data_IF_689661409584
#
_entry.id   IF_689661409584
#
_cell.length_a   1.000
_cell.length_b   1.000
_cell.length_c   1.000
_cell.angle_alpha   90.00
_cell.angle_beta   90.00
_cell.angle_gamma   90.00
#
_symmetry.space_group_name_H-M   'P 1'
#
loop_
_entity.id
_entity.type
_entity.pdbx_description
1 polymer ?
#
# COMPACT_ATOMS: atom_id res chain seq x y z
N UNK A 1 -1.27 -16.76 15.94
CA UNK A 1 -2.00 -15.71 15.05
C UNK A 1 -1.22 -15.40 13.72
N UNK A 2 -2.13 -14.53 12.92
CA UNK A 2 -1.01 -14.31 11.31
C UNK A 2 -0.33 -13.35 12.47
N UNK A 3 1.27 -13.04 11.56
CA UNK A 3 1.80 -12.09 11.49
C UNK A 3 1.97 -10.88 10.41
N UNK A 4 1.87 -9.43 10.43
CA UNK A 4 1.61 -9.02 8.91
C UNK A 4 3.20 -8.77 8.25
N UNK A 5 3.03 -9.16 7.13
CA UNK A 5 4.42 -8.55 6.75
C UNK A 5 4.77 -7.09 6.21
N UNK A 6 5.63 -6.80 6.90
CA UNK A 6 6.37 -5.48 6.77
C UNK A 6 7.61 -5.37 6.01
N UNK A 7 6.87 -4.19 5.47
CA UNK A 7 8.11 -3.31 4.33
C UNK A 7 8.27 -2.29 4.98
N UNK A 8 9.79 -2.09 4.82
CA UNK A 8 10.27 -0.28 5.23
C UNK A 8 10.88 -0.02 3.91
N UNK A 9 10.07 0.87 3.07
CA UNK A 9 10.93 1.63 2.19
C UNK A 9 11.05 3.37 2.03
N UNK A 10 12.63 3.01 2.03
CA UNK A 10 13.40 4.59 2.97
C UNK A 10 13.33 5.62 1.73
N UNK A 11 13.28 6.65 1.90
CA UNK A 11 13.03 7.65 0.89
C UNK A 11 13.95 9.02 1.54
N UNK A 12 14.03 10.31 0.57
CA UNK A 12 14.30 11.58 0.85
C UNK A 12 13.61 12.81 0.81
N UNK A 13 11.80 12.26 0.57
CA UNK A 13 11.43 13.34 0.16
C UNK A 13 10.58 14.02 0.91
N UNK A 14 10.96 13.64 1.98
CA UNK A 14 9.95 14.22 3.40
C UNK A 14 8.15 13.71 2.99
N UNK A 15 7.82 13.71 4.11
CA UNK A 15 6.26 12.87 4.86
C UNK A 15 5.17 13.09 3.43
N UNK A 16 5.15 14.71 3.29
CA UNK A 16 3.91 15.85 2.23
C UNK A 16 4.61 15.32 0.80
N UNK A 17 5.28 15.15 0.63
CA UNK A 17 5.83 14.81 -1.38
C UNK A 17 5.61 13.49 -1.52
N UNK A 18 6.76 12.63 -0.51
CA UNK A 18 5.81 10.99 -0.46
C UNK A 18 4.76 10.45 -0.26
N UNK A 19 3.84 11.36 0.30
CA UNK A 19 2.39 11.37 0.11
C UNK A 19 1.66 11.28 -1.01
N UNK A 20 2.18 12.29 -1.62
CA UNK A 20 1.44 12.76 -2.76
C UNK A 20 1.82 12.28 -4.26
N UNK A 21 2.93 11.78 -4.06
CA UNK A 21 3.42 10.65 -4.69
C UNK A 21 2.81 9.11 -5.05
N UNK A 22 2.67 8.79 -3.63
CA UNK A 22 2.03 7.62 -3.71
C UNK A 22 0.42 7.54 -4.22
N UNK A 23 -0.21 8.72 -3.79
CA UNK A 23 -1.33 8.85 -4.06
C UNK A 23 -1.68 8.92 -5.72
N UNK A 24 -0.83 9.89 -6.67
CA UNK A 24 -0.14 9.84 -7.73
C UNK A 24 -0.49 8.63 -8.17
N UNK A 25 0.64 7.51 -7.81
CA UNK A 25 1.34 6.57 -8.26
C UNK A 25 0.38 5.41 -7.74
N UNK A 26 -0.72 5.42 -7.01
CA UNK A 26 -1.86 3.92 -7.23
C UNK A 26 -2.55 4.04 -8.23
N UNK A 27 -2.79 5.18 -8.89
CA UNK A 27 -3.96 5.41 -9.97
C UNK A 27 -3.31 4.69 -11.00
N UNK A 28 -1.84 4.97 -11.35
CA UNK A 28 -1.28 3.86 -12.44
C UNK A 28 -1.17 2.56 -11.83
N UNK A 29 -0.74 1.72 -10.69
CA UNK A 29 -0.99 0.94 -10.61
C UNK A 29 -2.20 0.15 -10.60
N UNK A 30 -3.22 0.45 -10.99
CA UNK A 30 -4.42 0.14 -11.21
C UNK A 30 -4.32 -0.14 -12.82
N UNK A 31 -3.89 0.76 -13.43
CA UNK A 31 -4.10 0.49 -14.82
C UNK A 31 -3.28 0.04 -15.58
N UNK A 32 -1.69 -0.24 -14.88
CA UNK A 32 -0.27 -1.18 -15.78
C UNK A 32 -0.49 -2.54 -14.84
N UNK A 33 -1.27 -2.98 -13.43
CA UNK A 33 -1.42 -4.56 -12.77
C UNK A 33 -3.09 -4.63 -12.80
N UNK A 34 -3.84 -4.04 -13.33
CA UNK A 34 -5.38 -4.21 -13.22
C UNK A 34 -5.93 -5.88 -13.71
N UNK A 35 -4.57 -7.01 -14.43
CA UNK A 35 -4.54 -8.33 -14.72
C UNK A 35 -4.01 -8.82 -13.90
N UNK A 36 -3.59 -8.76 -12.50
CA UNK A 36 -2.65 -9.66 -11.81
C UNK A 36 -3.37 -9.16 -10.73
N UNK A 37 -3.66 -7.87 -10.55
CA UNK A 37 -4.35 -7.44 -9.34
C UNK A 37 -5.50 -6.51 -9.39
N UNK A 38 -6.42 -6.35 -8.16
CA UNK A 38 -7.61 -5.50 -8.36
C UNK A 38 -7.83 -4.94 -6.83
N UNK A 39 -7.77 -3.50 -6.88
CA UNK A 39 -8.03 -2.63 -5.58
C UNK A 39 -9.29 -2.83 -5.84
N UNK A 40 -9.62 -3.41 -4.32
CA UNK A 40 -10.84 -3.48 -3.59
C UNK A 40 -11.55 -2.02 -2.93
N UNK A 41 -10.55 -1.57 -2.34
CA UNK A 41 -10.72 -0.49 -1.80
C UNK A 41 -9.22 0.21 -0.88
N UNK A 42 -9.43 1.36 -1.46
CA UNK A 42 -8.67 2.52 -1.18
C UNK A 42 -9.04 4.08 -0.39
N UNK A 43 -8.44 3.56 1.03
CA UNK A 43 -9.34 4.90 2.36
C UNK A 43 -8.07 5.44 2.85
N UNK A 44 -7.93 7.14 2.10
CA UNK A 44 -6.95 7.61 2.80
C UNK A 44 -7.76 8.27 3.73
N UNK A 45 -6.51 8.44 4.92
CA UNK A 45 -6.48 9.26 6.34
C UNK A 45 -5.24 10.22 6.60
N UNK A 46 -4.92 11.12 5.99
CA UNK A 46 -3.94 12.42 5.69
C UNK A 46 -2.77 11.38 4.82
N UNK A 47 -1.83 10.78 5.74
CA UNK A 47 -0.32 10.50 5.30
C UNK A 47 -0.53 8.69 5.56
N UNK A 48 -1.88 7.82 5.83
CA UNK A 48 -2.29 6.50 6.23
C UNK A 48 -2.76 6.17 5.08
N UNK A 49 -2.82 5.06 3.90
CA UNK A 49 -3.49 4.11 3.61
C UNK A 49 -4.07 3.13 4.09
N UNK A 50 -5.19 2.58 4.10
CA UNK A 50 -5.82 1.59 4.64
C UNK A 50 -6.56 1.41 2.65
N UNK A 51 -5.96 -0.38 2.71
CA UNK A 51 -5.93 -0.84 1.36
C UNK A 51 -6.66 -2.48 2.15
N UNK A 52 -7.48 -2.80 0.36
CA UNK A 52 -7.78 -4.32 0.33
C UNK A 52 -7.41 -4.44 -1.35
N UNK A 53 -7.04 -5.49 -1.39
CA UNK A 53 -6.40 -5.57 -2.84
C UNK A 53 -6.61 -7.12 -3.62
N UNK A 54 -7.39 -7.61 -4.41
CA UNK A 54 -7.32 -8.96 -4.69
C UNK A 54 -6.22 -9.41 -5.69
N UNK A 55 -5.28 -10.17 -5.48
CA UNK A 55 -4.43 -10.81 -6.14
C UNK A 55 -4.03 -11.95 -6.21
N UNK A 56 -3.85 -12.99 -7.02
CA UNK A 56 -3.37 -14.43 -7.17
C UNK A 56 -4.64 -15.25 -6.19
N UNK A 57 -6.11 -14.12 -7.10
CA UNK A 57 -7.43 -15.41 -6.63
C UNK A 57 -7.75 -15.20 -4.80
N UNK A 58 -6.64 -14.49 -4.30
CA UNK A 58 -6.54 -13.84 -2.91
C UNK A 58 -7.29 -12.78 -2.36
N UNK A 59 -7.76 -12.42 -1.67
CA UNK A 59 -8.00 -10.67 -0.93
C UNK A 59 -7.23 -10.89 0.19
N UNK A 60 -6.63 -10.03 -0.04
CA UNK A 60 -5.10 -9.23 0.92
C UNK A 60 -5.83 -8.06 1.31
N UNK A 61 -5.20 -7.52 2.80
CA UNK A 61 -5.59 -6.57 3.39
C UNK A 61 -4.68 -5.87 4.03
N UNK A 62 -4.11 -4.35 4.01
CA UNK A 62 -2.73 -3.66 4.61
C UNK A 62 -2.89 -2.09 4.94
N UNK A 63 -2.28 -1.35 5.49
CA UNK A 63 -1.49 -0.27 5.63
C UNK A 63 -0.55 -0.11 4.58
N UNK A 64 -0.31 1.24 4.75
CA UNK A 64 0.62 1.94 4.08
C UNK A 64 0.88 3.23 5.42
N UNK A 65 1.92 3.32 5.76
CA UNK A 65 1.78 4.79 6.71
C UNK A 65 3.26 5.88 5.68
N UNK A 66 3.34 6.91 5.50
CA UNK A 66 4.26 7.57 5.14
C UNK A 66 4.70 8.38 6.07
N UNK A 67 6.31 7.90 6.77
CA UNK A 67 6.63 8.62 7.58
C UNK A 67 7.72 9.59 6.67
N UNK A 68 8.73 11.04 7.55
CA UNK A 68 9.58 11.71 7.08
C UNK A 68 10.91 11.36 6.09
N UNK A 69 11.00 10.12 6.54
CA UNK A 69 12.08 9.77 5.69
C UNK A 69 11.99 7.72 5.26
N UNK A 70 10.51 6.94 5.50
CA UNK A 70 10.66 5.86 4.88
C UNK A 70 9.09 5.88 4.47
N UNK A 71 8.46 4.78 3.98
CA UNK A 71 7.36 4.55 4.20
C UNK A 71 7.08 2.91 4.41
N UNK A 72 6.49 2.59 5.93
CA UNK A 72 6.06 1.49 6.25
C UNK A 72 4.75 1.04 5.30
N UNK A 73 4.81 -0.40 4.94
CA UNK A 73 3.69 -1.17 4.04
C UNK A 73 3.48 -2.45 5.23
N UNK A 74 2.45 -2.69 5.56
CA UNK A 74 2.06 -3.61 6.60
C UNK A 74 1.25 -4.60 5.61
N UNK A 75 1.33 -5.81 5.33
CA UNK A 75 0.46 -6.48 4.55
C UNK A 75 -0.13 -7.97 5.54
N UNK A 76 -1.66 -8.35 5.58
CA UNK A 76 -1.65 -9.37 6.08
C UNK A 76 -1.74 -10.56 4.71
N UNK A 77 -0.70 -11.40 4.81
CA UNK A 77 -0.81 -12.50 3.70
C UNK A 77 -1.06 -13.72 4.02
N UNK A 78 -2.83 -14.13 3.59
CA UNK A 78 -3.57 -15.46 4.47
C UNK A 78 -2.67 -16.43 4.19
N UNK A 79 -1.54 -16.87 3.35
CA UNK A 79 -0.53 -18.36 3.24
C UNK A 79 0.16 -18.14 4.38
N UNK A 80 0.93 -16.95 4.68
CA UNK A 80 1.98 -16.57 5.83
C UNK A 80 1.53 -16.39 7.32
#
# INVERSE_FOLDING_TARGET
MAQPFIVSIPHKLGKEEATRRLKAGLGSVRSEYGKILQINEEIWSGDRLAFQLTALKQRVGGTIEVAEDHVKLEVMLPWL
#
